data_IF_310896664561
#
_entry.id   IF_310896664561
#
_cell.length_a   1.000
_cell.length_b   1.000
_cell.length_c   1.000
_cell.angle_alpha   90.00
_cell.angle_beta   90.00
_cell.angle_gamma   90.00
#
_symmetry.space_group_name_H-M   'P 1'
#
loop_
_entity.id
_entity.type
_entity.pdbx_description
1 polymer ?
#
# COMPACT_ATOMS: atom_id res chain seq x y z
N UNK A 1 9.42 17.41 -17.07
CA UNK A 1 8.55 15.86 -16.54
C UNK A 1 6.87 15.82 -17.60
N UNK A 2 6.73 15.24 -18.83
CA UNK A 2 5.57 15.44 -19.32
C UNK A 2 4.26 15.05 -18.82
N UNK A 3 3.77 14.85 -17.58
CA UNK A 3 3.21 14.39 -17.42
C UNK A 3 2.58 15.77 -15.97
N UNK A 4 3.29 16.82 -15.96
CA UNK A 4 3.21 17.57 -15.00
C UNK A 4 3.01 19.19 -15.69
N UNK A 5 2.69 19.20 -17.20
CA UNK A 5 2.98 20.38 -17.83
C UNK A 5 1.49 20.56 -17.55
N UNK A 6 0.44 20.04 -17.47
CA UNK A 6 -0.77 20.63 -17.48
C UNK A 6 -1.33 19.99 -15.10
N UNK A 7 -1.51 21.75 -15.40
CA UNK A 7 -2.29 21.85 -13.69
C UNK A 7 -3.35 20.77 -13.36
N UNK A 8 -4.14 20.45 -14.41
CA UNK A 8 -5.65 19.91 -14.11
C UNK A 8 -5.30 18.61 -14.27
N UNK A 9 -4.16 17.99 -14.96
CA UNK A 9 -3.69 16.29 -14.96
C UNK A 9 -3.06 16.14 -13.51
N UNK A 10 -2.00 16.96 -13.41
CA UNK A 10 -1.72 16.88 -12.17
C UNK A 10 -2.32 17.30 -10.98
N UNK A 11 -3.48 17.35 -10.64
CA UNK A 11 -4.61 17.70 -9.56
C UNK A 11 -5.39 16.47 -9.48
N UNK A 12 -5.95 15.93 -11.08
CA UNK A 12 -6.85 14.65 -11.19
C UNK A 12 -6.17 13.67 -10.46
N UNK A 13 -4.64 13.50 -11.22
CA UNK A 13 -4.10 12.30 -10.29
C UNK A 13 -3.47 12.50 -9.47
N UNK A 14 -3.52 13.76 -8.34
CA UNK A 14 -2.84 13.37 -7.12
C UNK A 14 -4.36 13.29 -5.81
N UNK A 15 -5.62 13.45 -6.66
CA UNK A 15 -7.02 13.88 -6.37
C UNK A 15 -7.40 12.00 -6.28
N UNK A 16 -7.03 11.55 -7.30
CA UNK A 16 -6.81 9.71 -7.32
C UNK A 16 -6.24 9.29 -6.37
N UNK A 17 -5.09 9.51 -6.49
CA UNK A 17 -4.32 9.04 -5.29
C UNK A 17 -4.54 9.19 -3.98
N UNK A 18 -4.94 10.37 -3.87
CA UNK A 18 -5.36 10.75 -2.57
C UNK A 18 -6.77 9.90 -1.67
N UNK A 19 -7.75 9.48 -2.75
CA UNK A 19 -8.70 8.67 -2.58
C UNK A 19 -8.17 6.93 -2.51
N UNK A 20 -7.07 7.16 -3.26
CA UNK A 20 -7.38 5.65 -3.30
C UNK A 20 -6.38 5.17 -1.94
N UNK A 21 -5.10 6.26 -1.60
CA UNK A 21 -4.81 5.86 0.20
C UNK A 21 -5.74 6.08 1.02
N UNK A 22 -6.70 6.89 0.75
CA UNK A 22 -7.74 7.43 2.47
C UNK A 22 -8.62 5.73 2.76
N UNK A 23 -9.09 5.26 1.44
CA UNK A 23 -9.90 3.72 0.92
C UNK A 23 -8.63 2.94 1.46
N UNK A 24 -7.56 2.62 1.85
CA UNK A 24 -6.49 1.87 2.55
C UNK A 24 -6.72 1.67 3.36
N UNK A 25 -6.95 2.23 4.39
CA UNK A 25 -6.48 2.08 6.29
C UNK A 25 -7.94 1.36 6.85
N UNK A 26 -9.19 2.19 6.55
CA UNK A 26 -10.16 1.40 6.99
C UNK A 26 -11.18 0.04 5.80
N UNK A 27 -10.38 -0.35 5.04
CA UNK A 27 -10.28 -1.54 4.30
C UNK A 27 -9.35 -2.83 5.46
N UNK A 28 -8.42 -2.48 5.23
CA UNK A 28 -7.60 -3.03 6.56
C UNK A 28 -7.76 -2.89 7.76
N UNK A 29 -8.13 -2.05 8.34
CA UNK A 29 -9.00 -2.18 9.61
C UNK A 29 -9.93 -3.21 9.86
N UNK A 30 -11.16 -2.90 8.35
CA UNK A 30 -12.29 -4.30 8.79
C UNK A 30 -11.84 -5.57 8.45
N UNK A 31 -11.11 -5.96 7.65
CA UNK A 31 -10.12 -7.24 7.02
C UNK A 31 -9.33 -7.57 8.60
N UNK A 32 -8.91 -6.95 9.29
CA UNK A 32 -8.23 -7.04 10.33
C UNK A 32 -9.34 -7.79 11.63
N UNK A 33 -10.13 -6.71 11.68
CA UNK A 33 -11.53 -6.82 12.54
C UNK A 33 -12.11 -8.59 12.69
N UNK A 34 -12.84 -8.49 11.61
CA UNK A 34 -13.13 -9.89 11.20
C UNK A 34 -12.53 -10.87 10.71
N UNK A 35 -11.18 -11.06 11.17
CA UNK A 35 -10.25 -12.63 11.20
C UNK A 35 -9.87 -12.48 11.82
N UNK A 36 -9.79 -11.63 13.01
CA UNK A 36 -8.61 -11.69 14.53
C UNK A 36 -9.91 -11.68 15.48
N UNK A 37 -9.98 -13.23 16.27
CA UNK A 37 -10.21 -13.18 17.57
C UNK A 37 -10.08 -12.51 18.90
N UNK A 38 -10.72 -12.38 19.81
CA UNK A 38 -10.51 -10.85 20.85
C UNK A 38 -9.42 -11.47 21.55
N UNK A 39 -9.01 -12.96 21.82
CA UNK A 39 -7.65 -13.33 22.38
C UNK A 39 -6.43 -13.45 21.89
N UNK A 40 -6.54 -12.71 20.59
CA UNK A 40 -5.37 -12.79 19.59
C UNK A 40 -5.39 -11.75 19.04
N UNK A 41 -6.20 -10.03 19.25
CA UNK A 41 -6.13 -9.06 18.36
C UNK A 41 -4.52 -8.46 18.82
N UNK A 42 -3.70 -8.20 20.40
CA UNK A 42 -2.60 -7.70 20.53
C UNK A 42 -1.47 -8.17 19.34
N UNK A 43 -1.59 -9.79 19.22
CA UNK A 43 -0.56 -10.32 18.45
C UNK A 43 -0.80 -9.69 16.90
N UNK A 44 -2.21 -9.71 16.15
CA UNK A 44 -2.33 -9.37 15.10
C UNK A 44 -2.22 -7.61 14.87
N UNK A 45 -2.36 -6.78 15.47
CA UNK A 45 -2.16 -5.36 15.84
C UNK A 45 -0.57 -5.21 15.34
N UNK A 46 -0.01 -5.73 16.82
CA UNK A 46 1.39 -5.80 16.49
C UNK A 46 2.15 -6.32 15.64
N UNK A 47 1.66 -7.08 14.58
CA UNK A 47 2.12 -7.68 13.57
C UNK A 47 2.14 -6.44 12.33
N UNK A 48 0.69 -6.08 12.28
CA UNK A 48 0.47 -5.24 11.59
C UNK A 48 0.96 -3.64 11.51
N UNK A 49 1.27 -3.05 12.56
CA UNK A 49 1.94 -2.23 13.01
C UNK A 49 3.14 -2.13 12.90
N UNK A 50 4.33 -3.86 12.92
CA UNK A 50 5.49 -3.87 12.76
C UNK A 50 6.06 -4.02 11.14
N UNK A 51 5.15 -4.85 10.34
CA UNK A 51 5.12 -4.50 9.14
C UNK A 51 4.98 -2.65 8.29
N UNK A 52 4.27 -2.62 8.64
CA UNK A 52 3.70 -0.83 8.35
C UNK A 52 5.03 0.23 8.41
N UNK A 53 5.01 -0.05 9.88
CA UNK A 53 6.67 0.86 10.15
C UNK A 53 7.65 0.14 9.67
N UNK A 54 7.68 -0.74 9.11
CA UNK A 54 9.02 -1.43 8.41
C UNK A 54 8.89 -0.69 7.03
N UNK A 55 8.04 -1.01 6.52
CA UNK A 55 6.97 -0.03 4.93
C UNK A 55 7.79 1.01 5.13
N UNK A 56 7.59 1.96 6.20
CA UNK A 56 8.02 3.65 5.98
C UNK A 56 9.21 3.53 6.03
N UNK A 57 10.28 2.78 6.84
CA UNK A 57 11.20 3.24 6.61
C UNK A 57 12.19 2.48 5.85
N UNK A 58 12.16 1.08 5.35
CA UNK A 58 12.68 0.93 4.52
C UNK A 58 12.29 0.75 3.36
N UNK A 59 10.59 1.34 3.05
CA UNK A 59 10.45 1.86 1.52
C UNK A 59 11.37 3.26 1.26
N UNK A 60 11.55 4.31 2.02
CA UNK A 60 11.92 5.55 2.47
C UNK A 60 13.51 5.24 1.94
N UNK A 61 13.88 4.15 2.44
CA UNK A 61 15.47 3.76 2.24
C UNK A 61 15.81 3.35 0.86
N UNK A 62 14.81 2.82 0.67
CA UNK A 62 14.92 1.84 -0.81
C UNK A 62 14.83 2.88 -2.07
N UNK A 63 13.26 3.63 -1.66
CA UNK A 63 13.15 4.88 -2.94
C UNK A 63 14.39 5.63 -2.85
N UNK A 64 15.02 6.60 -1.51
CA UNK A 64 15.95 7.25 -1.97
C UNK A 64 17.37 6.56 -2.72
N UNK A 65 17.75 5.29 -1.79
CA UNK A 65 18.64 4.69 -2.83
C UNK A 65 18.44 4.70 -4.44
N UNK A 66 17.52 3.83 -4.71
CA UNK A 66 16.86 4.35 -5.96
C UNK A 66 16.99 5.25 -6.64
N UNK A 67 16.78 6.23 -5.89
CA UNK A 67 16.32 8.01 -6.71
C UNK A 67 17.85 8.71 -6.81
N UNK A 68 18.81 7.67 -6.14
CA UNK A 68 20.24 8.61 -5.89
C UNK A 68 20.89 8.21 -7.03
N UNK A 69 20.95 6.83 -7.11
CA UNK A 69 21.17 5.75 -8.04
C UNK A 69 20.92 5.99 -9.95
N UNK A 70 19.91 5.79 -9.99
CA UNK A 70 18.83 5.43 -10.94
C UNK A 70 18.09 6.96 -11.68
N UNK A 71 18.00 7.88 -10.61
CA UNK A 71 16.98 8.73 -10.85
C UNK A 71 15.82 8.76 -10.28
N UNK A 72 14.94 10.27 -9.95
CA UNK A 72 13.69 10.00 -9.31
C UNK A 72 12.76 9.33 -10.31
N UNK A 73 12.88 9.32 -11.76
CA UNK A 73 11.75 8.59 -12.49
C UNK A 73 12.11 7.03 -12.21
N UNK A 74 13.11 6.33 -12.34
CA UNK A 74 13.42 4.90 -11.47
C UNK A 74 12.78 4.78 -10.28
N UNK A 75 12.99 5.70 -9.49
CA UNK A 75 12.36 5.67 -8.22
C UNK A 75 10.95 5.99 -7.87
N UNK A 76 10.23 6.57 -9.14
CA UNK A 76 8.76 6.36 -8.94
C UNK A 76 7.98 5.11 -9.62
N UNK A 77 8.68 4.70 -10.88
CA UNK A 77 8.25 3.58 -11.25
C UNK A 77 8.29 2.31 -10.50
N UNK A 78 9.67 1.99 -9.78
CA UNK A 78 9.63 1.31 -8.49
C UNK A 78 8.03 1.17 -7.96
N UNK A 79 8.35 2.42 -7.20
CA UNK A 79 7.07 2.51 -5.67
C UNK A 79 6.07 2.29 -6.91
N UNK A 80 5.73 2.79 -8.38
CA UNK A 80 4.42 2.35 -9.13
C UNK A 80 4.29 0.84 -8.91
N UNK A 81 4.87 0.04 -9.27
CA UNK A 81 5.31 -1.33 -9.27
C UNK A 81 5.32 -2.21 -8.24
N UNK A 82 5.46 -1.56 -7.08
CA UNK A 82 5.26 -2.79 -5.86
C UNK A 82 4.17 -2.02 -5.52
N UNK A 83 3.42 -0.93 -5.45
CA UNK A 83 1.92 -0.80 -5.55
C UNK A 83 0.62 -1.91 -6.17
N UNK A 84 1.37 -1.65 -7.41
CA UNK A 84 0.49 -3.02 -8.56
C UNK A 84 1.04 -3.95 -7.92
N UNK A 85 1.72 -4.53 -8.00
CA UNK A 85 2.43 -5.68 -7.27
C UNK A 85 1.74 -6.41 -5.80
N UNK A 86 1.67 -5.45 -4.99
CA UNK A 86 0.63 -5.33 -3.96
C UNK A 86 -0.74 -5.71 -3.78
N UNK A 87 -1.47 -4.79 -4.64
CA UNK A 87 -2.69 -4.92 -5.11
C UNK A 87 -3.02 -6.60 -5.42
N UNK A 88 -2.35 -6.91 -6.64
CA UNK A 88 -2.66 -7.97 -7.24
C UNK A 88 -2.23 -8.93 -5.54
N UNK A 89 -1.50 -9.37 -5.27
CA UNK A 89 -1.25 -10.14 -4.09
C UNK A 89 -2.39 -10.35 -3.22
N UNK A 90 -2.81 -9.01 -2.60
CA UNK A 90 -3.82 -8.98 -1.31
C UNK A 90 -5.33 -9.64 -2.39
N UNK A 91 -5.80 -8.94 -3.73
CA UNK A 91 -6.40 -10.05 -4.30
C UNK A 91 -6.77 -11.10 -4.12
N UNK A 92 -5.23 -11.87 -4.70
CA UNK A 92 -4.84 -13.02 -4.76
C UNK A 92 -5.35 -14.15 -3.32
N UNK A 93 -5.04 -13.06 -2.52
CA UNK A 93 -4.63 -13.94 -0.96
C UNK A 93 -6.26 -13.36 -0.41
N UNK A 94 -7.07 -12.93 -0.80
CA UNK A 94 -8.53 -12.39 -0.19
C UNK A 94 -9.21 -13.86 -1.26
N UNK A 95 -9.06 -13.86 -2.50
CA UNK A 95 -9.68 -14.93 -3.13
C UNK A 95 -9.23 -16.20 -2.77
N UNK A 96 -8.14 -16.68 -2.27
CA UNK A 96 -8.06 -17.87 -1.86
C UNK A 96 -8.49 -18.48 -0.60
N UNK A 97 -9.34 -17.88 0.15
CA UNK A 97 -9.78 -18.52 1.58
C UNK A 97 -11.39 -18.19 1.65
N UNK A 98 -12.05 -19.38 1.21
CA UNK A 98 -13.56 -19.31 0.77
C UNK A 98 -14.05 -19.41 2.31
N UNK A 99 -15.03 -18.49 1.82
CA UNK A 99 -16.21 -18.00 2.90
C UNK A 99 -16.54 -18.99 3.68
N UNK A 100 -16.24 -19.14 5.24
CA UNK A 100 -16.75 -19.94 6.40
C UNK A 100 -18.75 -20.21 5.87
N UNK A 101 -18.85 -21.41 5.24
CA UNK A 101 -20.05 -21.49 5.47
C UNK A 101 -20.77 -21.23 6.78
N UNK A 102 -21.49 -20.78 7.18
CA UNK A 102 -22.42 -20.71 8.16
C UNK A 102 -23.18 -21.61 8.31
#
# INVERSE_FOLDING_TARGET
LPFAADHRAFISLSAALGIGKALVYPTFAAAIAERTPASARGRSIGSFRFFRDLGYAGGAALTGIVADAFGIRSAMLLVAALTALSAVAVQAGLKARPEPVS
#
